data_IF_177204688211
#
_entry.id   IF_177204688211
#
_cell.length_a   1.000
_cell.length_b   1.000
_cell.length_c   1.000
_cell.angle_alpha   90.00
_cell.angle_beta   90.00
_cell.angle_gamma   90.00
#
_symmetry.space_group_name_H-M   'P 1'
#
loop_
_entity.id
_entity.type
_entity.pdbx_description
1 polymer ?
#
# COMPACT_ATOMS: atom_id res chain seq x y z
N UNK A 1 6.37 -0.86 -28.95
CA UNK A 1 6.49 -1.17 -27.42
C UNK A 1 7.94 -0.69 -27.84
N UNK A 2 8.26 -0.12 -26.50
CA UNK A 2 9.99 0.42 -26.10
C UNK A 2 10.26 -0.20 -24.93
N UNK A 3 11.29 -0.91 -24.59
CA UNK A 3 12.11 -1.60 -23.15
C UNK A 3 13.63 -0.67 -23.21
N UNK A 4 13.36 -0.42 -21.68
CA UNK A 4 14.23 0.25 -21.00
C UNK A 4 14.82 -0.75 -19.75
N UNK A 5 15.71 -0.28 -19.10
CA UNK A 5 16.28 -1.18 -18.15
C UNK A 5 15.16 -0.22 -16.91
N UNK A 6 14.35 -1.47 -15.82
CA UNK A 6 13.55 -0.92 -15.01
C UNK A 6 12.26 -0.39 -15.68
N UNK A 7 12.22 -0.41 -16.68
CA UNK A 7 10.36 0.60 -17.52
C UNK A 7 10.58 -0.08 -19.10
N UNK A 8 9.30 -0.37 -18.95
CA UNK A 8 8.93 -0.70 -20.30
C UNK A 8 7.26 0.35 -20.64
N UNK A 9 7.10 0.84 -22.13
CA UNK A 9 6.01 1.26 -22.24
C UNK A 9 5.22 0.93 -23.51
N UNK A 10 4.32 0.53 -22.94
CA UNK A 10 3.24 -0.04 -24.32
C UNK A 10 2.40 1.50 -25.09
N UNK A 11 2.70 1.99 -25.87
CA UNK A 11 2.13 2.75 -26.84
C UNK A 11 0.91 1.63 -27.68
N UNK A 12 -0.16 2.29 -27.76
CA UNK A 12 -1.43 1.80 -28.52
C UNK A 12 -1.96 3.01 -30.11
N UNK A 13 -0.97 2.25 -30.76
CA UNK A 13 -1.50 2.90 -31.99
C UNK A 13 -2.97 2.72 -32.12
N UNK A 14 -3.71 3.52 -32.69
CA UNK A 14 -5.10 3.34 -33.23
C UNK A 14 -5.30 3.05 -34.05
N UNK A 15 -5.48 1.60 -34.69
CA UNK A 15 -6.26 1.07 -36.04
C UNK A 15 -7.41 0.80 -35.50
N UNK A 16 -8.68 1.33 -36.00
CA UNK A 16 -9.32 1.26 -36.29
C UNK A 16 -10.27 0.17 -35.60
N UNK A 17 -10.54 0.26 -34.32
CA UNK A 17 -11.50 -0.72 -33.46
C UNK A 17 -12.31 -0.14 -32.68
N UNK A 18 -13.45 0.95 -33.35
CA UNK A 18 -14.69 1.11 -33.26
C UNK A 18 -15.81 -0.57 -32.95
N UNK A 19 -16.17 0.21 -31.71
CA UNK A 19 -17.10 -1.37 -31.15
C UNK A 19 -16.42 -2.05 -30.21
N UNK A 20 -16.30 -2.10 -29.49
CA UNK A 20 -17.34 -2.67 -27.95
C UNK A 20 -16.52 -2.47 -26.80
N UNK A 21 -17.49 -1.32 -26.71
CA UNK A 21 -17.11 -0.92 -24.93
C UNK A 21 -17.22 -2.43 -24.19
N UNK A 22 -16.48 -3.08 -22.96
CA UNK A 22 -16.52 -4.33 -22.38
C UNK A 22 -17.09 -3.28 -21.55
N UNK A 23 -18.75 -3.78 -21.05
CA UNK A 23 -19.43 -3.49 -20.01
C UNK A 23 -18.52 -4.60 -18.72
N UNK A 24 -17.51 -3.80 -17.95
CA UNK A 24 -16.80 -4.11 -17.16
C UNK A 24 -17.88 -4.17 -15.62
N UNK A 25 -18.76 -4.98 -15.89
CA UNK A 25 -19.67 -4.77 -14.78
C UNK A 25 -20.21 -5.72 -14.47
N UNK A 26 -19.42 -7.14 -14.01
CA UNK A 26 -19.90 -8.66 -13.40
C UNK A 26 -18.48 -8.72 -12.62
N UNK A 27 -18.53 -8.80 -11.60
CA UNK A 27 -18.17 -9.56 -10.50
C UNK A 27 -16.84 -8.52 -9.47
N UNK A 28 -17.63 -8.27 -8.71
CA UNK A 28 -17.56 -7.51 -7.13
C UNK A 28 -17.26 -6.05 -7.22
N UNK A 29 -18.31 -5.53 -6.40
CA UNK A 29 -18.17 -4.24 -6.08
C UNK A 29 -17.03 -3.15 -5.66
N UNK A 30 -16.61 -2.79 -6.65
CA UNK A 30 -15.48 -1.87 -6.98
C UNK A 30 -16.53 -0.65 -7.38
N UNK A 31 -16.10 0.21 -6.13
CA UNK A 31 -16.29 2.06 -6.56
C UNK A 31 -15.32 2.22 -7.31
N UNK A 32 -15.41 2.15 -8.71
CA UNK A 32 -14.67 2.78 -9.62
C UNK A 32 -14.32 4.26 -9.26
N UNK A 33 -13.63 4.27 -8.23
CA UNK A 33 -12.56 5.35 -8.82
C UNK A 33 -12.31 6.18 -9.82
N UNK A 34 -13.21 6.48 -10.73
CA UNK A 34 -13.15 7.19 -11.53
C UNK A 34 -12.04 8.11 -11.98
N UNK A 35 -11.05 8.45 -11.01
CA UNK A 35 -9.75 9.12 -10.94
C UNK A 35 -9.52 9.13 -12.85
N UNK A 36 -9.66 9.92 -13.62
CA UNK A 36 -8.93 10.58 -14.57
C UNK A 36 -7.85 9.37 -15.35
N UNK A 37 -8.23 7.93 -15.25
CA UNK A 37 -7.68 7.31 -16.43
C UNK A 37 -8.96 7.30 -17.79
N UNK A 38 -8.47 8.63 -18.44
CA UNK A 38 -8.14 8.60 -19.55
C UNK A 38 -7.97 7.53 -20.47
N UNK A 39 -8.10 7.06 -20.94
CA UNK A 39 -7.33 5.55 -21.63
C UNK A 39 -6.25 6.27 -22.65
N UNK A 40 -5.46 6.49 -21.57
CA UNK A 40 -4.12 6.88 -22.27
C UNK A 40 -3.67 6.32 -22.84
N UNK A 41 -3.51 6.44 -24.49
CA UNK A 41 -3.15 5.34 -25.75
C UNK A 41 -1.53 5.09 -25.39
N UNK A 42 -1.19 6.01 -24.01
CA UNK A 42 0.75 5.28 -23.76
C UNK A 42 0.33 5.05 -22.03
N UNK A 43 0.68 3.55 -22.26
CA UNK A 43 1.20 3.30 -20.43
C UNK A 43 2.69 3.02 -20.55
N UNK A 44 3.38 3.36 -19.20
CA UNK A 44 4.47 3.34 -18.76
C UNK A 44 4.68 2.60 -17.58
N UNK A 45 5.16 1.34 -17.70
CA UNK A 45 5.11 0.53 -16.30
C UNK A 45 6.62 0.73 -16.13
N UNK A 46 7.18 0.57 -14.33
CA UNK A 46 8.21 0.55 -13.54
C UNK A 46 8.71 -0.50 -13.16
N UNK A 47 9.45 -1.32 -12.80
CA UNK A 47 9.61 -2.65 -12.20
C UNK A 47 9.88 -2.29 -10.81
N UNK A 48 9.08 -2.93 -9.71
CA UNK A 48 8.61 -3.11 -8.56
C UNK A 48 9.31 -4.42 -8.12
N UNK A 49 10.11 -4.30 -6.50
CA UNK A 49 11.02 -5.35 -6.23
C UNK A 49 9.89 -6.04 -5.38
N UNK A 50 9.50 -7.40 -5.14
CA UNK A 50 9.32 -7.82 -3.98
C UNK A 50 10.56 -7.34 -2.65
N UNK A 51 9.92 -7.51 -1.31
CA UNK A 51 10.65 -7.49 -0.69
C UNK A 51 12.11 -8.60 0.13
N UNK A 52 13.18 -8.62 0.52
CA UNK A 52 14.03 -9.82 1.11
C UNK A 52 12.57 -10.21 2.18
N UNK A 53 12.94 -11.53 2.50
CA UNK A 53 12.77 -12.80 3.60
C UNK A 53 13.70 -12.73 4.44
N UNK A 54 13.91 -12.36 5.64
CA UNK A 54 14.68 -12.79 6.98
C UNK A 54 14.32 -13.37 7.66
N UNK A 55 14.93 -13.97 8.33
CA UNK A 55 14.42 -15.18 9.55
C UNK A 55 13.93 -14.33 10.59
N UNK A 56 14.33 -13.22 10.91
CA UNK A 56 14.11 -12.36 11.78
C UNK A 56 13.11 -11.56 11.30
N UNK A 57 12.13 -11.87 10.40
CA UNK A 57 11.03 -10.45 10.30
C UNK A 57 9.94 -11.29 11.68
N UNK A 58 9.48 -10.11 11.79
CA UNK A 58 8.08 -10.84 12.77
C UNK A 58 6.52 -11.84 11.60
N UNK A 59 6.93 -11.16 10.43
CA UNK A 59 6.09 -11.88 9.62
C UNK A 59 7.05 -11.89 8.21
N UNK A 60 6.04 -12.81 7.09
CA UNK A 60 6.84 -13.02 5.75
C UNK A 60 6.29 -11.63 5.25
N UNK A 61 7.80 -10.83 4.31
CA UNK A 61 6.93 -9.03 3.78
C UNK A 61 6.41 -9.81 2.49
N UNK A 62 5.69 -8.80 1.88
CA UNK A 62 5.43 -8.85 0.51
C UNK A 62 3.93 -7.85 0.56
N UNK A 63 3.08 -8.47 -0.21
CA UNK A 63 1.83 -7.57 -1.23
C UNK A 63 1.11 -7.59 0.08
N UNK A 64 0.00 -6.67 0.30
CA UNK A 64 -1.09 -7.01 1.39
C UNK A 64 -2.15 -6.12 0.58
N UNK A 65 -3.42 -6.92 1.09
CA UNK A 65 -4.38 -5.87 0.63
C UNK A 65 -5.23 -5.33 1.53
N UNK A 66 -5.52 -4.36 1.53
CA UNK A 66 -5.33 -3.37 2.57
C UNK A 66 -7.02 -2.21 2.27
N UNK A 67 -8.07 -2.17 3.59
CA UNK A 67 -9.23 -1.66 2.85
C UNK A 67 -8.67 0.41 3.39
N UNK A 68 -8.83 1.11 2.38
CA UNK A 68 -8.64 2.03 2.76
C UNK A 68 -10.05 3.20 2.28
N UNK A 69 -10.69 3.26 3.67
CA UNK A 69 -12.13 4.10 3.53
C UNK A 69 -12.90 3.75 2.62
N UNK A 70 -13.60 4.98 1.84
CA UNK A 70 -14.25 5.35 0.85
C UNK A 70 -14.08 4.87 -0.57
N UNK A 71 -12.66 4.64 -0.72
CA UNK A 71 -11.83 4.54 -1.59
C UNK A 71 -11.80 3.30 -1.99
N UNK A 72 -11.86 2.74 -1.18
CA UNK A 72 -12.14 1.14 -1.69
C UNK A 72 -10.68 0.43 -1.31
N UNK A 73 -10.46 -0.76 -2.01
CA UNK A 73 -9.50 -1.83 -1.66
C UNK A 73 -7.88 -1.36 -2.75
N UNK A 74 -7.16 -1.12 -1.54
CA UNK A 74 -5.22 -1.00 -1.78
C UNK A 74 -4.75 -2.09 -1.69
N UNK A 75 -3.56 -2.51 -3.16
CA UNK A 75 -2.47 -3.14 -2.38
C UNK A 75 -1.20 -2.06 -1.84
N UNK A 76 -1.23 -2.84 -0.74
CA UNK A 76 0.38 -1.98 0.22
C UNK A 76 1.38 -3.34 0.00
N UNK A 77 2.84 -2.92 0.23
CA UNK A 77 3.72 -3.41 0.72
C UNK A 77 4.15 -3.62 1.66
N UNK A 78 4.63 -4.68 2.47
CA UNK A 78 5.19 -4.16 3.93
C UNK A 78 6.62 -4.93 4.00
N UNK A 79 7.72 -4.00 4.26
CA UNK A 79 9.20 -4.29 4.21
C UNK A 79 10.28 -4.03 5.58
N UNK A 80 10.79 -5.14 5.69
CA UNK A 80 11.85 -4.51 6.84
C UNK A 80 13.10 -4.19 6.98
N UNK A 81 13.28 -3.22 7.47
CA UNK A 81 14.60 -2.65 7.47
C UNK A 81 15.04 -2.40 9.08
N UNK A 82 15.86 -3.59 9.28
CA UNK A 82 16.50 -3.31 10.83
C UNK A 82 15.58 -3.14 11.51
N UNK A 83 15.50 -2.23 12.66
CA UNK A 83 14.23 -1.84 13.30
C UNK A 83 12.86 -0.92 13.03
N UNK A 84 12.98 -0.89 11.71
CA UNK A 84 11.93 -0.85 11.16
C UNK A 84 11.19 -1.83 10.27
N UNK A 85 9.65 -1.70 10.02
CA UNK A 85 8.85 -2.26 8.98
C UNK A 85 8.40 -1.28 8.16
N UNK A 86 8.46 -0.88 7.37
CA UNK A 86 7.84 -0.04 6.12
C UNK A 86 6.85 -0.63 5.33
N UNK A 87 5.66 0.43 5.22
CA UNK A 87 4.29 0.09 4.12
C UNK A 87 4.10 0.95 3.41
N UNK A 88 4.80 0.43 2.31
CA UNK A 88 4.83 1.14 0.94
C UNK A 88 3.64 1.07 0.29
N UNK A 89 3.25 2.17 -0.91
CA UNK A 89 1.76 2.13 -1.39
C UNK A 89 2.04 1.69 -2.73
N UNK A 90 1.58 0.32 -3.36
CA UNK A 90 1.56 -0.03 -4.47
C UNK A 90 0.62 0.76 -5.68
N UNK A 91 -0.88 1.04 -4.83
CA UNK A 91 -2.40 1.38 -5.85
C UNK A 91 -2.81 2.18 -4.64
N UNK A 92 -4.04 3.22 -5.79
CA UNK A 92 -4.23 4.12 -4.95
C UNK A 92 -4.04 5.36 -5.21
N UNK A 93 -4.47 6.73 -4.07
CA UNK A 93 -4.14 8.14 -4.81
C UNK A 93 -3.79 8.98 -3.46
N UNK A 94 -4.27 7.98 -2.44
CA UNK A 94 -3.97 9.16 -0.73
C UNK A 94 -3.13 8.54 0.13
N UNK A 95 -2.55 7.55 0.45
CA UNK A 95 -1.58 7.31 1.40
C UNK A 95 -0.04 7.26 0.82
N UNK A 96 -0.06 7.53 2.38
CA UNK A 96 1.67 8.06 2.38
C UNK A 96 2.65 6.82 2.93
N UNK A 97 4.08 6.46 2.79
CA UNK A 97 4.52 5.50 3.54
C UNK A 97 4.00 4.99 4.78
N UNK A 98 3.86 4.09 5.48
CA UNK A 98 3.87 4.21 6.91
C UNK A 98 4.86 3.44 7.57
N UNK A 99 5.32 4.09 8.52
CA UNK A 99 6.86 3.09 9.24
C UNK A 99 6.48 2.76 10.32
N UNK A 100 6.70 1.68 11.04
CA UNK A 100 6.22 0.67 11.86
C UNK A 100 7.64 0.57 12.80
N UNK A 101 7.66 1.14 14.22
CA UNK A 101 9.16 0.75 15.00
C UNK A 101 8.79 -0.82 15.61
N UNK A 102 9.66 -1.45 15.31
CA UNK A 102 9.75 -2.71 15.87
C UNK A 102 10.27 -2.85 17.08
N UNK A 103 10.80 -1.52 17.84
CA UNK A 103 11.42 -2.00 19.28
C UNK A 103 11.03 -1.16 20.18
N UNK A 104 9.27 -0.93 19.74
CA UNK A 104 8.80 0.00 20.51
C UNK A 104 7.10 -0.54 20.35
N UNK A 105 7.16 -1.48 21.13
CA UNK A 105 5.65 -2.38 21.29
C UNK A 105 5.19 -1.87 22.55
N UNK A 106 4.06 -1.65 22.01
CA UNK A 106 2.14 -1.49 22.96
C UNK A 106 2.44 -2.41 23.55
N UNK A 107 2.26 -2.64 25.00
CA UNK A 107 1.69 -3.93 25.79
C UNK A 107 0.06 -3.31 25.99
N UNK A 108 -0.82 -3.96 25.82
CA UNK A 108 -2.31 -4.24 25.68
C UNK A 108 -2.49 -4.90 27.53
N UNK A 109 -3.54 -4.01 27.78
CA UNK A 109 -3.81 -4.66 29.14
C UNK A 109 -4.41 -5.59 29.39
N UNK A 110 -4.17 -6.87 30.05
CA UNK A 110 -4.51 -8.18 29.78
C UNK A 110 -5.05 -8.46 28.67
N UNK A 111 -4.61 -8.69 27.07
CA UNK A 111 -4.24 -8.81 26.34
C UNK A 111 -5.71 -8.34 25.49
N UNK A 112 -6.48 -7.36 26.20
CA UNK A 112 -7.48 -6.55 25.55
C UNK A 112 -7.23 -5.27 25.18
N UNK A 113 -8.54 -4.41 24.03
CA UNK A 113 -8.34 -3.31 23.97
C UNK A 113 -8.21 -2.49 25.00
N UNK A 114 -7.35 -1.25 24.60
CA UNK A 114 -7.55 -0.09 25.86
C UNK A 114 -9.48 0.51 25.69
N UNK A 115 -9.33 0.71 27.22
CA UNK A 115 -10.95 0.79 27.30
C UNK A 115 -11.32 2.20 26.91
N UNK A 116 -10.37 3.25 26.97
CA UNK A 116 -10.59 4.96 26.64
C UNK A 116 -9.49 4.79 25.80
N UNK A 117 -10.06 6.05 24.29
CA UNK A 117 -9.22 6.57 23.77
C UNK A 117 -7.77 7.37 24.41
N UNK A 118 -8.22 7.63 25.26
CA UNK A 118 -7.71 8.95 26.10
C UNK A 118 -5.76 7.72 26.60
N UNK A 119 -6.65 6.61 27.16
CA UNK A 119 -5.25 5.75 27.83
C UNK A 119 -4.36 5.59 26.83
N UNK A 120 -4.94 4.85 25.55
CA UNK A 120 -4.40 4.45 24.39
C UNK A 120 -3.61 5.42 23.81
N UNK A 121 -3.89 6.91 23.42
CA UNK A 121 -3.76 8.03 23.32
C UNK A 121 -2.21 8.50 23.94
N UNK A 122 -2.14 8.06 25.24
CA UNK A 122 -1.47 8.35 26.42
C UNK A 122 -0.09 7.73 25.80
N UNK A 123 -0.56 6.52 26.11
CA UNK A 123 0.34 5.47 25.73
C UNK A 123 1.42 5.68 24.26
N UNK A 124 0.29 5.68 23.08
CA UNK A 124 1.45 6.33 22.02
C UNK A 124 2.35 7.70 22.30
N UNK A 125 1.46 8.49 22.75
CA UNK A 125 2.42 9.90 22.67
C UNK A 125 3.98 10.04 24.07
N UNK A 126 3.20 9.08 24.85
CA UNK A 126 4.41 8.38 25.37
C UNK A 126 5.36 7.73 24.82
N UNK A 127 5.73 6.77 24.09
CA UNK A 127 6.42 5.73 22.95
C UNK A 127 6.45 6.86 21.96
N UNK A 128 5.84 7.72 21.32
CA UNK A 128 6.49 8.92 20.41
C UNK A 128 7.28 9.50 21.09
N UNK A 129 7.62 10.08 22.16
CA UNK A 129 8.96 10.67 22.93
C UNK A 129 9.93 10.35 22.81
N UNK A 130 9.70 8.83 23.29
CA UNK A 130 10.65 8.37 23.33
C UNK A 130 11.39 7.76 22.37
N UNK A 131 10.92 7.68 21.19
CA UNK A 131 11.44 7.79 19.81
C UNK A 131 11.90 8.93 19.48
N UNK A 132 11.41 9.89 19.89
CA UNK A 132 12.21 11.16 18.86
C UNK A 132 13.47 11.75 20.28
N UNK A 133 13.66 10.50 21.35
CA UNK A 133 14.96 11.09 22.34
C UNK A 133 16.07 10.30 21.57
N UNK A 134 16.13 8.71 21.04
CA UNK A 134 16.86 8.14 20.60
C UNK A 134 18.02 8.96 19.32
#
# INVERSE_FOLDING_TARGET
MQIRKDRFSIEWIKRDHRTDSPTRLRGERVLLVFEDRQPYDWLTYRRVYLPSSHLEDLIRPGLFQCRYDHLGLMIAMLSFHGKYAMVSKITGNYMGSLDIHLMRRIQLPDGEFFPNFNELSRVVQEIDQQVIRD
#
